data_IF_204871202952
#
_entry.id   IF_204871202952
#
_cell.length_a   1.000
_cell.length_b   1.000
_cell.length_c   1.000
_cell.angle_alpha   90.00
_cell.angle_beta   90.00
_cell.angle_gamma   90.00
#
_symmetry.space_group_name_H-M   'P 1'
#
loop_
_entity.id
_entity.type
_entity.pdbx_description
1 polymer ?
#
# COMPACT_ATOMS: atom_id res chain seq x y z
N UNK A 1 -7.32 2.35 0.37
CA UNK A 1 -5.87 2.50 -0.62
C UNK A 1 -4.50 2.98 -0.38
N UNK A 2 -4.86 4.26 0.74
CA UNK A 2 -3.93 4.81 1.29
C UNK A 2 -3.14 4.05 2.37
N UNK A 3 -3.60 2.90 3.13
CA UNK A 3 -3.11 2.27 4.16
C UNK A 3 -1.93 1.07 3.45
N UNK A 4 -2.45 0.78 2.06
CA UNK A 4 -1.71 -0.28 1.34
C UNK A 4 -0.25 0.55 0.87
N UNK A 5 -0.27 2.06 0.10
CA UNK A 5 0.93 2.99 0.17
C UNK A 5 1.49 2.90 0.96
N UNK A 6 1.47 3.10 2.47
CA UNK A 6 2.17 2.87 3.59
C UNK A 6 2.50 2.04 3.79
N UNK A 7 1.76 0.76 3.95
CA UNK A 7 2.71 -0.32 3.82
C UNK A 7 3.79 -1.10 2.62
N UNK A 8 3.70 -0.64 1.41
CA UNK A 8 4.33 -0.60 0.52
C UNK A 8 5.80 0.39 0.69
N UNK A 9 5.36 1.57 1.10
CA UNK A 9 6.20 2.35 0.93
C UNK A 9 7.73 2.12 1.75
N UNK A 10 7.97 1.25 2.15
CA UNK A 10 9.00 0.88 2.88
C UNK A 10 9.62 -0.82 2.59
N UNK A 11 9.01 -1.26 1.16
CA UNK A 11 9.09 -2.58 1.07
C UNK A 11 9.29 -2.10 -0.73
N UNK A 12 10.33 -2.87 -1.28
CA UNK A 12 10.30 -2.95 -2.78
C UNK A 12 9.45 -3.30 -3.20
N UNK A 13 9.09 -4.62 -3.06
CA UNK A 13 7.61 -5.35 -3.52
C UNK A 13 6.73 -5.85 -2.66
N UNK A 14 5.88 -6.42 -2.39
CA UNK A 14 5.26 -7.50 -1.59
C UNK A 14 4.14 -8.34 -3.08
N UNK A 15 3.68 -9.65 -2.23
CA UNK A 15 3.25 -10.29 -3.14
C UNK A 15 2.00 -10.94 -2.00
N UNK A 16 0.60 -11.19 -2.31
CA UNK A 16 -0.21 -11.84 -2.18
C UNK A 16 -0.62 -12.33 -0.67
N UNK A 17 0.34 -13.44 -0.71
CA UNK A 17 0.81 -13.92 0.32
C UNK A 17 1.47 -13.65 1.89
N UNK A 18 2.60 -12.39 1.36
CA UNK A 18 3.02 -11.64 2.34
C UNK A 18 1.71 -10.95 3.04
N UNK A 19 0.79 -10.21 1.80
CA UNK A 19 -0.43 -9.41 2.90
C UNK A 19 -1.13 -10.13 3.45
N UNK A 20 -1.02 -11.75 3.16
CA UNK A 20 -2.03 -12.40 4.04
C UNK A 20 -1.72 -12.63 5.38
N UNK A 21 -0.12 -12.93 5.19
CA UNK A 21 0.58 -13.02 6.61
C UNK A 21 0.10 -11.94 7.40
N UNK A 22 0.42 -10.80 7.14
CA UNK A 22 0.23 -9.65 7.94
C UNK A 22 -1.16 -9.69 8.32
N UNK A 23 -2.12 -9.89 7.95
CA UNK A 23 -3.70 -10.36 8.43
C UNK A 23 -4.51 -9.70 7.62
N UNK A 24 -4.35 -8.82 6.06
CA UNK A 24 -5.02 -8.19 4.99
C UNK A 24 -5.87 -8.90 4.79
N UNK A 25 -7.36 -8.37 4.60
CA UNK A 25 -8.43 -8.75 3.98
C UNK A 25 -8.44 -8.57 2.48
N UNK A 26 -9.31 -9.73 1.45
CA UNK A 26 -9.04 -10.26 0.46
C UNK A 26 -9.68 -8.94 -0.46
N UNK A 27 -9.98 -7.87 0.25
CA UNK A 27 -10.52 -6.48 -0.20
C UNK A 27 -9.14 -6.05 -0.40
N UNK A 28 -8.46 -5.96 0.12
CA UNK A 28 -7.26 -5.08 -0.25
C UNK A 28 -6.36 -6.17 -1.29
N UNK A 29 -6.49 -6.82 -1.90
CA UNK A 29 -5.91 -7.65 -2.98
C UNK A 29 -6.82 -7.39 -3.57
N UNK A 30 -8.41 -7.05 -3.99
CA UNK A 30 -9.25 -6.18 -4.89
C UNK A 30 -8.67 -4.79 -5.44
N UNK A 31 -8.34 -4.62 -4.35
CA UNK A 31 -8.10 -2.90 -4.51
C UNK A 31 -6.35 -3.08 -5.35
N UNK A 32 -5.66 -3.57 -4.88
CA UNK A 32 -4.81 -3.95 -6.17
C UNK A 32 -4.54 -4.04 -7.27
N UNK A 33 -5.51 -5.21 -7.66
CA UNK A 33 -5.69 -5.89 -8.96
C UNK A 33 -6.53 -4.34 -9.51
N UNK A 34 -7.67 -3.76 -9.01
CA UNK A 34 -8.34 -2.97 -9.67
C UNK A 34 -7.49 -1.05 -10.30
N UNK A 35 -6.54 -1.02 -8.80
CA UNK A 35 -5.63 -0.04 -8.87
C UNK A 35 -6.18 1.00 -9.45
N UNK A 36 -7.43 1.62 -9.24
CA UNK A 36 -8.03 2.87 -9.49
C UNK A 36 -7.51 4.22 -10.23
N UNK A 37 -6.57 4.48 -9.36
CA UNK A 37 -6.02 5.51 -8.80
C UNK A 37 -4.35 5.15 -9.33
N UNK A 38 -3.81 4.00 -10.08
CA UNK A 38 -2.81 3.92 -10.51
C UNK A 38 -1.62 4.16 -9.46
N UNK A 39 -1.64 4.30 -8.05
CA UNK A 39 -0.99 4.17 -6.99
C UNK A 39 0.08 2.76 -6.76
N UNK A 40 -0.22 1.64 -7.38
CA UNK A 40 0.45 0.23 -7.57
C UNK A 40 0.59 -0.02 -9.11
N UNK A 41 1.86 -0.86 -8.95
CA UNK A 41 2.75 -1.24 -10.26
C UNK A 41 2.69 -2.76 -10.16
N UNK A 42 1.86 -3.16 -10.62
CA UNK A 42 1.82 -5.14 -10.65
C UNK A 42 3.77 -4.98 -11.29
N UNK A 43 4.38 -5.86 -10.62
CA UNK A 43 6.06 -5.93 -11.04
C UNK A 43 5.78 -7.30 -12.15
N UNK A 44 5.63 -8.56 -11.31
CA UNK A 44 5.27 -9.78 -12.13
C UNK A 44 3.34 -10.36 -11.71
N UNK A 45 3.06 -11.63 -12.14
CA UNK A 45 1.89 -12.38 -11.48
C UNK A 45 2.35 -12.17 -9.94
N UNK A 46 1.02 -11.49 -9.33
CA UNK A 46 0.79 -11.45 -7.93
C UNK A 46 1.99 -10.95 -7.05
N UNK A 47 2.65 -9.82 -7.53
CA UNK A 47 3.72 -8.82 -7.21
C UNK A 47 3.24 -7.69 -7.46
N UNK A 48 3.41 -6.82 -6.63
CA UNK A 48 2.83 -5.39 -6.70
C UNK A 48 3.97 -4.51 -5.90
N UNK A 49 4.16 -3.37 -6.05
CA UNK A 49 4.95 -2.29 -5.75
C UNK A 49 4.12 -0.76 -5.97
N UNK A 50 4.31 0.04 -4.97
CA UNK A 50 4.49 1.58 -4.69
C UNK A 50 4.56 2.23 -6.33
N UNK A 51 3.69 2.89 -7.02
CA UNK A 51 3.88 3.46 -8.25
C UNK A 51 4.67 4.91 -7.46
N UNK A 52 4.99 6.06 -8.97
CA UNK A 52 5.36 7.01 -8.36
C UNK A 52 3.82 7.74 -8.45
N UNK A 53 3.15 7.47 -8.73
CA UNK A 53 1.87 8.11 -8.49
C UNK A 53 1.41 7.70 -7.09
N UNK A 54 1.59 6.82 -6.06
CA UNK A 54 1.69 6.07 -5.14
C UNK A 54 2.42 6.99 -4.45
N UNK A 55 3.64 7.11 -3.76
CA UNK A 55 4.29 7.77 -3.95
C UNK A 55 4.00 9.39 -3.19
N UNK A 56 3.74 9.89 -4.79
CA UNK A 56 2.91 11.68 -4.39
C UNK A 56 1.79 11.47 -3.66
N UNK A 57 1.28 10.49 -3.95
CA UNK A 57 0.08 10.10 -2.90
C UNK A 57 -0.19 10.52 -1.57
N UNK A 58 1.58 9.65 -0.93
CA UNK A 58 1.40 9.85 0.23
C UNK A 58 2.61 11.39 0.82
N UNK A 59 2.47 12.26 -0.67
CA UNK A 59 3.14 13.56 0.10
C UNK A 59 1.68 14.50 0.13
N UNK A 60 1.01 14.14 -0.74
CA UNK A 60 -0.48 15.05 -1.26
C UNK A 60 -0.68 15.20 0.96
N UNK A 61 -0.94 16.90 0.59
CA UNK A 61 -1.32 17.79 1.92
C UNK A 61 -2.54 17.00 2.38
N UNK A 62 -3.54 17.14 1.55
CA UNK A 62 -5.16 16.83 1.87
C UNK A 62 -5.32 15.22 2.61
N UNK A 63 -3.46 14.70 2.37
CA UNK A 63 -3.89 13.21 2.86
C UNK A 63 -2.69 12.95 3.87
N UNK A 64 -2.29 14.10 4.23
CA UNK A 64 -1.22 13.83 5.47
C UNK A 64 -1.31 13.54 6.28
N UNK A 65 -2.56 14.09 7.09
CA UNK A 65 -2.96 13.42 8.71
C UNK A 65 -3.49 11.87 8.74
N UNK A 66 -4.02 11.32 7.30
CA UNK A 66 -4.72 10.05 7.14
C UNK A 66 -2.78 9.57 7.01
N UNK A 67 -2.54 10.04 5.97
CA UNK A 67 -0.89 8.49 6.02
C UNK A 67 0.06 8.92 7.46
N UNK A 68 -0.09 10.11 7.87
CA UNK A 68 0.44 9.64 9.50
C UNK A 68 -0.33 8.75 10.81
N UNK A 69 -1.59 9.20 10.68
CA UNK A 69 -2.08 7.89 11.39
C UNK A 69 -1.59 6.44 10.86
N UNK A 70 -1.67 5.91 9.76
CA UNK A 70 -1.59 4.86 9.23
C UNK A 70 0.07 4.47 9.22
N UNK A 71 0.85 5.21 9.25
CA UNK A 71 2.52 5.28 9.66
C UNK A 71 2.26 5.08 10.63
N UNK A 72 1.91 5.53 11.72
CA UNK A 72 1.96 5.41 13.54
C UNK A 72 1.56 3.71 13.86
N UNK A 73 0.28 3.55 13.43
CA UNK A 73 -0.41 2.04 13.77
C UNK A 73 0.70 1.18 12.88
N UNK A 74 1.28 1.19 11.60
CA UNK A 74 2.42 0.47 10.96
C UNK A 74 3.58 0.14 12.03
N UNK A 75 4.01 1.38 12.89
CA UNK A 75 5.08 0.78 13.83
C UNK A 75 5.05 0.64 14.90
N UNK A 76 3.52 0.99 15.51
CA UNK A 76 3.44 -0.24 16.73
C UNK A 76 2.87 -1.56 16.47
N UNK A 77 2.66 -2.23 15.56
CA UNK A 77 2.79 -3.75 15.00
C UNK A 77 3.77 -4.44 15.13
N UNK A 78 5.13 -3.76 15.14
CA UNK A 78 6.52 -4.39 15.01
C UNK A 78 6.91 -3.80 16.43
#
# INVERSE_FOLDING_TARGET
ALYLCCILENREAVTYGELREMGLEEKYMSILRSNVYHWFERVEKGVYRLSEEGRKALEERDYEKVVAYYRKSNEKEE
#
